data_IF_167766734592
#
_entry.id   IF_167766734592
#
_cell.length_a   1.000
_cell.length_b   1.000
_cell.length_c   1.000
_cell.angle_alpha   90.00
_cell.angle_beta   90.00
_cell.angle_gamma   90.00
#
_symmetry.space_group_name_H-M   'P 1'
#
loop_
_entity.id
_entity.type
_entity.pdbx_description
1 polymer ?
#
# COMPACT_ATOMS: atom_id res chain seq x y z
N UNK A 1 3.11 -48.60 -27.44
CA UNK A 1 2.98 -47.44 -25.99
C UNK A 1 1.77 -46.96 -26.49
N UNK A 2 0.82 -47.57 -25.59
CA UNK A 2 -0.49 -46.40 -26.11
C UNK A 2 -0.83 -44.88 -25.14
N UNK A 3 -0.87 -43.97 -26.08
CA UNK A 3 -1.20 -43.06 -25.08
C UNK A 3 -2.75 -42.39 -25.17
N UNK A 4 -2.94 -42.56 -23.44
CA UNK A 4 -4.28 -41.99 -23.10
C UNK A 4 -4.94 -40.62 -23.69
N UNK A 5 -6.03 -40.56 -24.22
CA UNK A 5 -6.17 -39.77 -24.67
C UNK A 5 -6.35 -38.37 -24.08
N UNK A 6 -6.67 -38.52 -22.96
CA UNK A 6 -6.44 -37.12 -21.71
C UNK A 6 -5.10 -36.67 -21.60
N UNK A 7 -4.18 -37.22 -22.07
CA UNK A 7 -2.60 -37.06 -21.63
C UNK A 7 -2.17 -36.09 -23.26
N UNK A 8 -2.83 -36.97 -24.33
CA UNK A 8 -2.53 -36.03 -25.81
C UNK A 8 -3.28 -34.83 -25.66
N UNK A 9 -4.84 -34.90 -25.65
CA UNK A 9 -5.51 -33.69 -25.24
C UNK A 9 -5.10 -32.21 -24.18
N UNK A 10 -4.59 -32.97 -22.85
CA UNK A 10 -4.04 -32.15 -22.11
C UNK A 10 -2.95 -31.04 -22.97
N UNK A 11 -1.54 -32.09 -23.50
CA UNK A 11 -0.44 -31.70 -24.56
C UNK A 11 -1.32 -30.68 -25.15
N UNK A 12 -2.29 -30.97 -25.96
CA UNK A 12 -2.75 -29.98 -27.31
C UNK A 12 -3.17 -28.43 -26.77
N UNK A 13 -3.81 -28.99 -25.83
CA UNK A 13 -4.38 -27.51 -24.76
C UNK A 13 -3.50 -26.90 -24.35
N UNK A 14 -2.45 -27.37 -23.21
CA UNK A 14 -1.28 -26.73 -22.51
C UNK A 14 -0.52 -26.02 -23.40
N UNK A 15 -0.04 -26.97 -24.93
CA UNK A 15 1.02 -25.61 -25.85
C UNK A 15 -0.31 -24.89 -26.71
N UNK A 16 -1.13 -25.51 -26.89
CA UNK A 16 -1.71 -24.19 -27.58
C UNK A 16 -2.52 -22.93 -26.96
N UNK A 17 -2.56 -23.34 -25.36
CA UNK A 17 -2.71 -21.79 -24.71
C UNK A 17 -1.59 -20.98 -24.29
N UNK A 18 -0.37 -21.58 -24.65
CA UNK A 18 0.58 -20.91 -24.37
C UNK A 18 1.58 -20.60 -25.29
N UNK A 19 1.06 -20.61 -26.76
CA UNK A 19 1.40 -19.76 -27.98
C UNK A 19 0.33 -18.23 -27.95
N UNK A 20 -1.07 -18.91 -27.67
CA UNK A 20 -1.84 -17.89 -27.43
C UNK A 20 -1.80 -16.69 -26.63
N UNK A 21 -1.34 -17.09 -25.43
CA UNK A 21 -1.07 -16.22 -24.67
C UNK A 21 0.59 -15.92 -24.16
N UNK A 22 1.48 -15.78 -25.25
CA UNK A 22 2.54 -15.16 -25.61
C UNK A 22 2.22 -13.74 -25.88
N UNK A 23 1.39 -13.28 -26.61
CA UNK A 23 1.38 -11.70 -26.77
C UNK A 23 0.91 -11.21 -25.47
N UNK A 24 0.41 -11.94 -24.91
CA UNK A 24 0.33 -11.48 -23.17
C UNK A 24 1.20 -11.47 -22.47
N UNK A 25 2.15 -12.08 -22.51
CA UNK A 25 3.43 -12.02 -21.78
C UNK A 25 4.82 -11.03 -22.54
N UNK A 26 4.26 -10.58 -23.77
CA UNK A 26 4.92 -9.81 -24.58
C UNK A 26 4.61 -8.19 -24.49
N UNK A 27 3.29 -7.93 -24.88
CA UNK A 27 2.89 -6.89 -24.50
C UNK A 27 3.17 -6.43 -23.38
N UNK A 28 4.20 -5.14 -23.46
CA UNK A 28 4.64 -4.92 -22.26
C UNK A 28 3.17 -3.48 -21.86
N UNK A 29 2.25 -3.73 -21.83
CA UNK A 29 1.47 -3.53 -20.69
C UNK A 29 2.33 -4.19 -19.26
N UNK A 30 3.26 -3.13 -18.72
CA UNK A 30 3.29 -3.00 -17.34
C UNK A 30 2.18 -3.49 -16.62
N UNK A 31 1.76 -4.46 -16.67
CA UNK A 31 0.82 -5.41 -15.14
C UNK A 31 2.11 -4.71 -13.87
N UNK A 32 1.90 -3.23 -13.55
CA UNK A 32 2.48 -2.99 -11.70
C UNK A 32 2.35 -4.14 -10.73
N UNK A 33 3.09 -4.93 -10.77
CA UNK A 33 3.25 -6.23 -9.76
C UNK A 33 4.19 -4.92 -9.08
N UNK A 34 3.21 -4.57 -7.70
CA UNK A 34 3.86 -3.53 -6.97
C UNK A 34 5.05 -4.01 -6.15
N UNK A 35 5.14 -5.18 -6.17
CA UNK A 35 6.84 -6.26 -5.14
C UNK A 35 8.17 -6.32 -6.47
N UNK A 36 7.97 -6.08 -7.25
CA UNK A 36 9.08 -6.50 -8.74
C UNK A 36 9.64 -5.02 -8.53
N UNK A 37 9.68 -4.29 -7.72
CA UNK A 37 10.96 -3.43 -7.60
C UNK A 37 12.35 -3.96 -6.77
N UNK A 38 13.56 -3.70 -7.79
CA UNK A 38 14.45 -4.21 -6.60
C UNK A 38 15.12 -3.68 -5.39
N UNK A 39 15.82 -4.12 -4.67
CA UNK A 39 15.83 -3.57 -3.35
C UNK A 39 15.95 -1.94 -3.44
N UNK A 40 15.02 -0.92 -3.07
CA UNK A 40 15.12 0.13 -3.15
C UNK A 40 16.70 0.39 -1.89
N UNK A 41 17.64 0.83 -2.70
CA UNK A 41 18.84 1.52 -1.82
C UNK A 41 18.16 2.59 -0.73
N UNK A 42 18.29 2.30 0.40
CA UNK A 42 17.32 3.52 1.74
C UNK A 42 18.58 4.22 1.16
N UNK A 43 18.29 5.68 0.45
CA UNK A 43 19.26 6.68 0.57
C UNK A 43 19.44 7.60 1.78
N UNK A 44 20.73 7.24 2.44
CA UNK A 44 21.10 7.87 2.97
C UNK A 44 20.46 9.59 3.44
N UNK A 45 20.53 10.13 4.82
CA UNK A 45 19.75 11.41 4.64
C UNK A 45 20.10 12.45 3.23
N UNK A 46 21.34 12.13 2.80
CA UNK A 46 22.27 12.86 2.02
C UNK A 46 21.57 13.47 0.39
N UNK A 47 20.62 12.96 0.38
CA UNK A 47 19.50 13.24 -1.15
C UNK A 47 18.12 13.73 -0.86
N UNK A 48 17.72 14.15 0.30
CA UNK A 48 16.42 14.09 1.09
C UNK A 48 16.22 15.28 0.93
N UNK A 49 14.98 16.18 -0.01
CA UNK A 49 14.35 17.66 0.20
C UNK A 49 13.99 18.17 1.22
N UNK A 50 13.39 17.03 1.91
CA UNK A 50 13.03 17.45 3.40
C UNK A 50 13.33 16.80 4.71
N UNK A 51 13.32 17.27 5.51
CA UNK A 51 13.77 16.44 7.41
C UNK A 51 12.65 15.72 7.54
N UNK A 52 13.16 14.38 7.84
CA UNK A 52 12.54 13.32 8.29
C UNK A 52 11.76 13.87 10.04
N UNK A 53 10.53 13.19 9.56
CA UNK A 53 10.19 13.03 11.89
C UNK A 53 10.69 12.31 12.51
N UNK A 54 11.60 12.60 13.52
CA UNK A 54 11.86 11.32 14.44
C UNK A 54 10.98 10.66 15.00
N UNK A 55 11.44 9.15 14.62
CA UNK A 55 10.09 8.53 15.30
C UNK A 55 10.76 8.03 16.83
N UNK A 56 9.95 6.90 17.37
CA UNK A 56 10.46 6.59 18.82
C UNK A 56 11.71 5.51 18.25
N UNK A 57 11.89 4.87 17.39
CA UNK A 57 12.69 4.01 16.94
C UNK A 57 14.04 4.52 16.28
N UNK A 58 15.03 4.39 16.61
CA UNK A 58 16.17 4.75 15.85
C UNK A 58 16.71 3.78 14.32
N UNK A 59 16.51 4.98 13.30
CA UNK A 59 16.71 4.28 11.73
C UNK A 59 18.39 4.49 11.30
N UNK A 60 18.65 3.63 10.74
CA UNK A 60 20.06 3.33 10.24
C UNK A 60 20.56 4.46 9.31
N UNK A 61 19.13 5.46 8.69
CA UNK A 61 19.75 7.01 8.13
C UNK A 61 20.26 7.86 8.86
N UNK A 62 19.55 7.86 10.12
CA UNK A 62 19.55 9.16 11.06
C UNK A 62 21.04 9.11 11.44
N UNK A 63 22.03 7.93 10.87
CA UNK A 63 22.93 8.55 11.08
C UNK A 63 24.06 8.62 12.51
N UNK A 64 23.06 8.08 13.65
CA UNK A 64 23.26 8.19 15.02
C UNK A 64 23.91 6.63 15.52
N UNK A 65 25.07 7.20 15.76
CA UNK A 65 25.82 5.90 16.51
C UNK A 65 25.13 5.27 16.82
N UNK A 66 25.35 3.76 17.30
CA UNK A 66 24.97 3.21 18.43
C UNK A 66 25.13 3.27 20.35
N UNK A 67 26.06 4.22 20.14
CA UNK A 67 26.86 4.71 21.58
C UNK A 67 25.90 5.94 22.12
N UNK A 68 24.95 6.61 21.06
CA UNK A 68 24.63 7.92 21.56
C UNK A 68 22.69 7.72 21.59
N UNK A 69 22.66 6.78 20.54
CA UNK A 69 20.64 6.15 20.78
C UNK A 69 20.57 6.03 22.18
N UNK A 70 20.77 5.90 23.30
CA UNK A 70 20.29 5.50 24.47
C UNK A 70 20.20 7.02 25.05
N UNK A 71 20.93 8.15 24.85
CA UNK A 71 20.47 9.69 24.94
C UNK A 71 19.68 9.89 24.26
N UNK A 72 19.89 9.67 23.21
CA UNK A 72 18.87 10.42 21.97
C UNK A 72 17.18 9.94 21.68
N UNK A 73 16.89 8.54 22.25
CA UNK A 73 15.67 7.79 21.94
C UNK A 73 15.62 7.40 23.43
N UNK A 74 15.94 7.85 24.46
CA UNK A 74 15.66 7.65 25.64
C UNK A 74 14.17 7.90 26.47
N UNK A 75 13.75 8.78 25.74
CA UNK A 75 12.22 9.13 25.92
C UNK A 75 11.82 9.93 24.94
N UNK A 76 10.81 9.47 24.33
CA UNK A 76 9.68 10.05 23.26
C UNK A 76 8.39 10.64 23.85
N UNK A 77 8.25 11.38 23.01
CA UNK A 77 6.55 12.29 23.00
C UNK A 77 5.13 11.61 22.21
N UNK A 78 4.37 10.99 22.97
CA UNK A 78 3.32 10.34 22.30
C UNK A 78 2.19 11.73 21.92
N UNK A 79 2.02 11.57 20.57
CA UNK A 79 1.54 13.20 20.13
C UNK A 79 0.66 11.82 19.29
N UNK A 80 -0.99 11.82 19.60
CA UNK A 80 -1.58 11.42 19.22
C UNK A 80 -2.31 12.22 17.84
N UNK A 81 -1.63 12.46 16.59
CA UNK A 81 -1.86 13.32 15.70
C UNK A 81 -0.71 12.20 14.51
N UNK A 82 -1.25 13.14 13.21
CA UNK A 82 -0.27 12.77 11.87
C UNK A 82 1.15 13.71 11.95
N UNK A 83 1.89 13.50 12.34
CA UNK A 83 3.14 14.23 12.78
C UNK A 83 3.87 14.07 10.95
N UNK A 84 3.74 15.17 10.66
CA UNK A 84 4.16 15.21 9.08
C UNK A 84 5.60 16.19 9.03
N UNK A 85 6.84 15.79 7.91
CA UNK A 85 7.79 17.57 7.68
C UNK A 85 7.30 18.14 7.43
N UNK A 86 8.49 19.06 7.84
CA UNK A 86 8.25 20.52 7.73
C UNK A 86 7.71 21.11 6.30
N UNK A 87 6.62 21.75 5.53
CA UNK A 87 6.47 22.06 4.29
C UNK A 87 5.18 21.20 3.75
N UNK A 88 5.18 20.13 4.36
CA UNK A 88 3.82 18.86 4.35
C UNK A 88 2.67 19.46 5.55
N UNK A 89 1.54 19.27 4.37
CA UNK A 89 0.44 19.32 5.16
C UNK A 89 -0.60 17.49 5.12
N UNK A 90 -1.75 17.38 5.60
CA UNK A 90 -2.29 16.37 5.52
C UNK A 90 -3.76 17.09 5.62
N UNK A 91 -5.08 16.29 5.14
CA UNK A 91 -6.08 16.23 4.93
C UNK A 91 -6.88 15.10 5.10
N UNK A 92 -7.99 15.15 6.13
CA UNK A 92 -8.60 13.85 6.51
C UNK A 92 -9.73 14.40 5.15
N UNK A 93 -9.69 13.38 4.11
CA UNK A 93 -10.85 12.75 3.08
C UNK A 93 -12.59 12.24 3.52
N UNK A 94 -12.48 11.64 4.26
CA UNK A 94 -13.58 10.46 4.52
C UNK A 94 -12.87 9.91 6.04
N UNK A 95 -13.98 9.80 6.57
CA UNK A 95 -14.20 9.17 7.84
C UNK A 95 -15.43 7.93 7.58
N UNK A 96 -14.75 6.74 8.55
CA UNK A 96 -15.95 5.96 9.51
C UNK A 96 -17.29 6.53 9.91
N UNK A 97 -18.18 6.29 8.79
CA UNK A 97 -19.73 6.87 9.34
C UNK A 97 -19.86 7.94 8.47
N UNK A 98 -19.38 9.17 7.76
CA UNK A 98 -19.67 9.63 6.55
C UNK A 98 -20.62 9.36 6.02
N UNK A 99 -21.56 10.16 5.51
CA UNK A 99 -21.99 10.21 4.61
C UNK A 99 -21.65 9.66 2.66
N UNK A 100 -21.97 8.90 2.60
CA UNK A 100 -21.24 8.44 0.70
C UNK A 100 -22.59 8.09 -0.20
N UNK A 101 -23.59 9.30 -0.62
CA UNK A 101 -24.35 8.62 -1.62
C UNK A 101 -25.75 9.06 -0.58
N UNK A 102 -26.22 7.36 -1.27
CA UNK A 102 -27.12 6.82 -0.42
C UNK A 102 -27.02 6.00 1.38
N UNK A 103 -25.44 5.68 1.42
CA UNK A 103 -24.86 5.15 2.84
C UNK A 103 -23.58 5.68 3.33
N UNK A 104 -22.92 5.28 4.36
CA UNK A 104 -22.03 5.95 4.53
C UNK A 104 -20.62 4.70 5.07
N UNK A 105 -19.57 5.41 4.88
CA UNK A 105 -17.74 5.36 5.30
C UNK A 105 -17.90 4.07 5.22
N UNK A 106 -17.08 3.03 5.24
CA UNK A 106 -16.84 1.89 6.28
C UNK A 106 -16.03 1.99 7.40
N UNK A 107 -16.01 1.07 7.89
CA UNK A 107 -14.76 1.19 9.51
C UNK A 107 -13.85 0.34 8.91
N UNK A 108 -12.57 0.74 9.52
CA UNK A 108 -11.04 -0.29 9.28
C UNK A 108 -10.71 0.06 8.00
N UNK A 109 -10.64 1.18 7.26
CA UNK A 109 -9.80 1.02 5.79
C UNK A 109 -8.87 0.59 5.65
N UNK A 110 -8.19 -0.38 4.94
CA UNK A 110 -6.87 -1.12 4.56
C UNK A 110 -7.17 -0.53 3.28
N UNK A 111 -6.44 -1.31 1.96
CA UNK A 111 -6.40 -1.34 0.62
C UNK A 111 -7.18 0.00 0.42
N UNK A 112 -6.61 0.66 -0.27
CA UNK A 112 -7.17 1.45 -1.26
C UNK A 112 -6.29 1.43 -2.59
N UNK A 113 -7.13 2.21 -3.61
CA UNK A 113 -6.58 2.24 -5.28
C UNK A 113 -7.49 3.65 -5.56
N UNK A 114 -6.47 4.18 -6.25
CA UNK A 114 -7.08 5.84 -6.89
C UNK A 114 -7.24 5.34 -8.53
N UNK A 115 -7.89 5.61 -9.02
CA UNK A 115 -8.12 5.61 -10.73
C UNK A 115 -8.78 7.06 -11.07
N UNK A 116 -7.63 7.56 -11.98
CA UNK A 116 -8.21 8.98 -12.69
C UNK A 116 -9.20 8.27 -14.08
N UNK A 117 -10.26 9.35 -13.84
CA UNK A 117 -11.11 9.03 -14.95
C UNK A 117 -11.29 10.29 -15.95
N UNK A 118 -10.78 11.69 -15.32
CA UNK A 118 -11.00 13.02 -15.95
C UNK A 118 -9.81 13.55 -15.56
N UNK A 119 -9.58 14.72 -16.00
CA UNK A 119 -8.19 15.74 -15.15
C UNK A 119 -9.25 16.45 -13.97
N UNK A 120 -8.67 15.87 -12.67
CA UNK A 120 -9.07 16.72 -11.09
C UNK A 120 -10.07 15.68 -11.03
N UNK A 121 -10.74 13.98 -11.89
CA UNK A 121 -11.52 13.38 -10.97
C UNK A 121 -10.84 11.99 -10.71
N UNK A 122 -11.28 11.06 -10.46
CA UNK A 122 -11.29 9.99 -9.99
C UNK A 122 -12.14 8.98 -9.00
N UNK A 123 -11.95 8.18 -9.64
CA UNK A 123 -12.36 6.97 -8.25
C UNK A 123 -11.44 6.39 -7.86
N UNK A 124 -11.94 6.73 -5.71
CA UNK A 124 -11.01 5.79 -4.99
C UNK A 124 -11.89 4.74 -4.71
N UNK A 125 -10.86 3.10 -4.93
CA UNK A 125 -11.63 2.17 -4.36
C UNK A 125 -10.84 1.34 -3.02
N UNK A 126 -11.58 1.70 -2.21
CA UNK A 126 -11.43 1.78 -0.22
C UNK A 126 -12.06 0.09 0.14
N UNK A 127 -11.01 -1.03 0.50
CA UNK A 127 -11.17 -1.93 1.49
C UNK A 127 -11.52 -1.66 2.93
N UNK A 128 -12.89 -2.23 3.22
CA UNK A 128 -13.34 -2.07 4.72
C UNK A 128 -12.95 -3.88 5.40
N UNK A 129 -11.96 -3.59 6.45
CA UNK A 129 -11.49 -5.05 6.60
C UNK A 129 -12.43 -5.56 7.31
N UNK A 130 -12.62 -5.37 8.64
CA UNK A 130 -13.61 -5.74 9.89
C UNK A 130 -14.50 -4.81 10.46
N UNK A 131 -15.15 -4.82 11.16
CA UNK A 131 -15.83 -4.04 12.16
C UNK A 131 -14.85 -4.08 13.87
N UNK A 132 -15.40 -3.27 14.12
CA UNK A 132 -14.50 -3.16 15.81
C UNK A 132 -16.37 -3.42 16.73
N UNK A 133 -16.30 -4.45 17.80
CA UNK A 133 -17.66 -4.02 18.44
C UNK A 133 -17.99 -3.00 19.33
N UNK A 134 -16.58 -2.79 20.12
CA UNK A 134 -16.49 -1.34 20.59
C UNK A 134 -16.72 -0.03 20.19
N UNK A 135 -16.08 0.21 18.83
CA UNK A 135 -16.02 1.40 18.43
C UNK A 135 -17.45 1.27 17.74
N UNK A 136 -18.10 0.07 17.02
CA UNK A 136 -19.21 -0.04 16.71
C UNK A 136 -20.57 0.47 17.76
N UNK A 137 -20.67 0.06 18.94
CA UNK A 137 -21.60 0.34 19.70
C UNK A 137 -21.86 1.70 20.45
N UNK A 138 -20.35 2.14 20.05
CA UNK A 138 -19.96 3.65 20.80
C UNK A 138 -20.19 4.71 19.66
N UNK A 139 -19.94 4.81 18.10
CA UNK A 139 -20.21 5.48 17.32
C UNK A 139 -20.74 5.28 16.26
N UNK A 140 -20.97 4.17 15.85
CA UNK A 140 -21.91 3.81 14.96
C UNK A 140 -23.33 5.26 15.02
N UNK A 141 -23.59 5.96 14.15
CA UNK A 141 -24.29 6.64 13.62
C UNK A 141 -26.04 6.06 13.53
#
# INVERSE_FOLDING_TARGET
MTFKRRHFLMFLGASAGSIALGPIAQVGQKFSMPFQAGAANASTVDGLTFTPVSGPVPLEYTGILPSDQPSQYGSYQVVDDMVVPEGFTYDVVVAWGDEVGDSRFGYNNDYLSFVETAPNEGFLTVNFEYISGKAWMQTYP
#
